data_IF_696896094186
#
_entry.id   IF_696896094186
#
_cell.length_a   1.000
_cell.length_b   1.000
_cell.length_c   1.000
_cell.angle_alpha   90.00
_cell.angle_beta   90.00
_cell.angle_gamma   90.00
#
_symmetry.space_group_name_H-M   'P 1'
#
loop_
_entity.id
_entity.type
_entity.pdbx_description
1 polymer ?
#
# COMPACT_ATOMS: atom_id res chain seq x y z
N UNK A 1 0.96 3.64 4.12
CA UNK A 1 -0.47 4.25 3.84
C UNK A 1 -0.67 5.65 3.89
N UNK A 2 -0.45 6.34 4.33
CA UNK A 2 -0.09 7.71 3.85
C UNK A 2 0.27 8.23 2.76
N UNK A 3 1.28 7.56 2.34
CA UNK A 3 1.57 7.86 1.32
C UNK A 3 0.56 7.36 -0.58
N UNK A 4 0.08 6.38 -0.16
CA UNK A 4 -1.01 5.55 -0.78
C UNK A 4 -1.81 6.27 -0.78
N UNK A 5 -2.70 7.24 0.20
CA UNK A 5 -3.59 8.05 0.15
C UNK A 5 -3.19 9.24 -0.66
N UNK A 6 -2.27 10.19 -0.63
CA UNK A 6 -1.82 11.02 -0.97
C UNK A 6 -1.77 11.01 -2.53
N UNK A 7 -0.93 9.84 -3.07
CA UNK A 7 -0.86 9.31 -4.34
C UNK A 7 -2.14 9.21 -5.05
N UNK A 8 -2.82 8.94 -4.21
CA UNK A 8 -4.45 8.03 -4.93
C UNK A 8 -4.82 9.78 -5.36
N UNK A 9 -5.28 10.13 -4.53
CA UNK A 9 -5.90 11.38 -4.69
C UNK A 9 -5.12 12.35 -5.87
N UNK A 10 -3.58 12.13 -5.90
CA UNK A 10 -2.98 13.06 -6.97
C UNK A 10 -3.03 12.63 -8.39
N UNK A 11 -3.68 11.28 -9.03
CA UNK A 11 -3.61 10.68 -10.13
C UNK A 11 -5.09 10.26 -10.09
N UNK A 12 -5.84 10.89 -9.62
CA UNK A 12 -7.60 10.72 -9.82
C UNK A 12 -8.02 11.10 -11.29
N UNK A 13 -8.36 10.46 -11.41
CA UNK A 13 -9.17 10.85 -13.20
C UNK A 13 -7.77 10.32 -14.05
N UNK A 14 -7.28 9.87 -13.51
CA UNK A 14 -6.44 9.68 -14.84
C UNK A 14 -5.92 7.85 -15.29
N UNK A 15 -7.11 7.26 -14.63
CA UNK A 15 -7.12 5.42 -15.37
C UNK A 15 -5.94 4.78 -14.23
N UNK A 16 -5.73 5.07 -12.91
CA UNK A 16 -4.64 4.86 -11.97
C UNK A 16 -5.15 4.27 -10.79
N UNK A 17 -5.13 3.34 -9.84
CA UNK A 17 -5.48 2.95 -8.83
C UNK A 17 -3.87 2.91 -8.29
N UNK A 18 -4.37 3.24 -6.98
CA UNK A 18 -3.51 3.06 -5.46
C UNK A 18 -3.85 2.57 -4.33
N UNK A 19 -3.05 1.23 -4.41
CA UNK A 19 -3.77 1.13 -3.08
C UNK A 19 -2.32 0.18 -2.37
N UNK A 20 -2.39 -0.09 -0.80
CA UNK A 20 -1.38 -0.90 0.28
C UNK A 20 -1.94 -1.69 0.36
N UNK A 21 -0.77 -2.90 0.72
CA UNK A 21 -1.61 -4.15 1.66
C UNK A 21 -0.75 -4.54 2.58
N UNK A 22 -0.52 -5.69 3.69
CA UNK A 22 -0.07 -6.47 4.62
C UNK A 22 -0.09 -7.81 4.02
N UNK A 23 0.91 -8.24 3.39
CA UNK A 23 0.70 -9.47 3.12
C UNK A 23 0.67 -10.78 4.00
N UNK A 24 0.78 -10.29 5.10
CA UNK A 24 1.35 -11.23 6.18
C UNK A 24 2.54 -11.61 6.78
N UNK A 25 2.72 -12.73 7.73
CA UNK A 25 3.95 -12.98 8.11
C UNK A 25 4.31 -14.58 7.20
N UNK A 26 5.19 -14.52 6.00
CA UNK A 26 5.65 -15.48 5.17
C UNK A 26 6.66 -15.93 5.31
N UNK A 27 6.59 -17.28 5.40
CA UNK A 27 8.00 -17.99 5.53
C UNK A 27 8.65 -17.74 4.37
N UNK A 28 9.81 -16.96 4.61
CA UNK A 28 10.91 -16.19 3.36
C UNK A 28 12.17 -16.37 4.71
N UNK A 29 13.47 -16.31 3.31
CA UNK A 29 14.61 -15.88 4.15
C UNK A 29 14.93 -14.93 5.37
N UNK A 30 14.55 -14.03 4.59
CA UNK A 30 14.71 -12.35 5.27
C UNK A 30 13.87 -13.27 7.44
N UNK A 31 12.40 -13.75 7.05
CA UNK A 31 11.59 -14.05 8.27
C UNK A 31 12.94 -14.66 8.96
N UNK A 32 13.07 -16.35 8.72
CA UNK A 32 14.00 -16.75 9.23
C UNK A 32 16.03 -16.35 9.88
N UNK A 33 16.56 -15.82 8.87
CA UNK A 33 17.41 -15.49 8.86
C UNK A 33 17.67 -13.94 9.87
N UNK A 34 16.46 -12.69 9.40
CA UNK A 34 16.62 -11.44 9.65
C UNK A 34 15.87 -11.34 11.14
N UNK A 35 14.97 -12.16 11.26
CA UNK A 35 13.89 -11.93 12.85
C UNK A 35 14.17 -13.10 13.49
N UNK A 36 14.77 -14.36 12.91
CA UNK A 36 14.78 -15.42 13.55
C UNK A 36 13.83 -15.80 13.98
N UNK A 37 12.24 -16.03 13.33
CA UNK A 37 11.02 -16.64 13.17
C UNK A 37 11.08 -18.04 12.58
N UNK A 38 10.34 -18.91 12.82
CA UNK A 38 10.00 -19.54 11.90
C UNK A 38 8.72 -20.04 11.85
N UNK A 39 8.10 -20.61 10.90
CA UNK A 39 6.29 -20.64 10.20
C UNK A 39 6.08 -19.77 9.53
N UNK A 40 4.90 -19.43 9.01
CA UNK A 40 4.00 -18.39 8.74
C UNK A 40 3.71 -18.91 7.53
N UNK A 41 2.90 -18.31 6.55
CA UNK A 41 2.15 -18.56 5.31
C UNK A 41 3.30 -18.94 4.24
N UNK A 42 3.36 -19.67 3.46
CA UNK A 42 3.59 -20.20 1.81
C UNK A 42 4.32 -18.72 1.10
N UNK A 43 4.92 -18.15 0.25
CA UNK A 43 5.44 -17.72 -0.81
C UNK A 43 3.99 -17.38 -1.56
N UNK A 44 3.67 -18.42 -2.06
CA UNK A 44 1.83 -18.25 -3.13
C UNK A 44 1.31 -17.21 -1.92
N UNK A 45 0.97 -17.98 -0.70
CA UNK A 45 0.19 -17.25 0.24
C UNK A 45 -0.08 -15.75 0.38
N UNK A 46 1.57 -15.24 0.24
CA UNK A 46 1.95 -14.19 0.39
C UNK A 46 1.85 -13.18 -0.68
N UNK A 47 1.57 -13.70 -1.35
CA UNK A 47 1.32 -13.32 -2.97
C UNK A 47 -0.27 -12.85 -3.33
N UNK A 48 -1.19 -13.72 -2.50
CA UNK A 48 -2.24 -13.49 -2.88
C UNK A 48 -3.06 -12.36 -2.80
N UNK A 49 -3.08 -11.12 -2.06
CA UNK A 49 -3.31 -10.14 -2.13
C UNK A 49 -2.92 -9.34 -2.88
N UNK A 50 -1.92 -8.83 -3.32
CA UNK A 50 -1.27 -8.62 -4.70
C UNK A 50 -1.71 -9.26 -5.75
N UNK A 51 -1.82 -10.12 -5.96
CA UNK A 51 -2.85 -10.53 -7.34
C UNK A 51 -3.95 -10.47 -7.53
N UNK A 52 -4.91 -10.11 -5.88
CA UNK A 52 -6.46 -9.77 -6.16
C UNK A 52 -6.68 -8.18 -6.41
N UNK A 53 -5.23 -7.19 -6.09
CA UNK A 53 -5.34 -5.81 -6.15
C UNK A 53 -5.13 -5.97 -7.47
N UNK A 54 -4.60 -6.48 -8.38
CA UNK A 54 -3.58 -6.31 -9.55
C UNK A 54 -4.99 -7.02 -10.72
N UNK A 55 -6.11 -7.99 -10.39
CA UNK A 55 -6.49 -8.83 -11.60
C UNK A 55 -8.04 -8.36 -10.70
N UNK A 56 -8.72 -8.50 -10.09
CA UNK A 56 -9.93 -8.95 -9.04
C UNK A 56 -10.62 -7.42 -9.84
N UNK A 57 -11.88 -7.92 -10.56
CA UNK A 57 -12.98 -7.06 -10.90
C UNK A 57 -13.49 -6.01 -9.95
N UNK A 58 -13.49 -7.25 -8.51
CA UNK A 58 -14.19 -6.62 -7.38
C UNK A 58 -13.31 -5.11 -6.57
N UNK A 59 -11.99 -5.20 -7.16
CA UNK A 59 -11.75 -3.86 -6.69
C UNK A 59 -10.91 -3.24 -8.12
N UNK A 60 -11.96 -3.19 -8.94
CA UNK A 60 -11.97 -2.44 -10.34
C UNK A 60 -12.73 -0.58 -9.36
N UNK A 61 -12.16 0.61 -9.83
CA UNK A 61 -11.50 1.55 -9.56
C UNK A 61 -11.59 1.97 -7.68
N UNK A 62 -11.31 0.81 -7.04
CA UNK A 62 -11.22 1.16 -5.68
C UNK A 62 -9.45 1.85 -5.62
N UNK A 63 -9.32 2.78 -4.87
CA UNK A 63 -8.37 3.56 -4.56
C UNK A 63 -8.17 4.09 -3.36
N UNK A 64 -6.83 4.46 -2.99
CA UNK A 64 -6.23 5.05 -1.61
C UNK A 64 -6.51 4.09 0.06
N UNK A 65 -6.87 2.74 -0.69
CA UNK A 65 -7.58 2.08 0.25
C UNK A 65 -6.04 0.84 0.89
N UNK A 66 -6.24 0.62 2.07
CA UNK A 66 -5.34 -0.44 2.15
C UNK A 66 -6.14 -2.12 3.13
N UNK A 67 -5.63 -3.40 2.59
CA UNK A 67 -5.96 -4.50 2.39
C UNK A 67 -4.98 -5.40 3.55
N UNK A 68 -5.93 -6.40 4.16
CA UNK A 68 -5.12 -7.61 4.52
C UNK A 68 -6.28 -8.64 4.12
N UNK A 69 -5.41 -10.02 3.51
CA UNK A 69 -5.93 -10.82 3.28
C UNK A 69 -7.23 -11.04 2.20
N UNK A 70 -7.00 -9.98 1.32
CA UNK A 70 -7.73 -9.83 0.23
C UNK A 70 -8.96 -8.85 0.02
N UNK A 71 -8.91 -8.22 1.95
CA UNK A 71 -10.22 -7.43 1.92
C UNK A 71 -9.83 -6.20 2.46
N UNK A 72 -10.79 -5.03 2.04
CA UNK A 72 -10.40 -4.08 2.78
C UNK A 72 -10.54 -3.52 4.05
N UNK A 73 -9.98 -2.88 4.36
CA UNK A 73 -9.38 -3.11 6.08
C UNK A 73 -9.16 -1.34 7.20
N UNK A 74 -9.77 -1.18 7.67
CA UNK A 74 -9.43 0.37 8.19
C UNK A 74 -8.23 0.67 8.74
N UNK A 75 -7.37 1.53 8.79
CA UNK A 75 -6.39 1.98 8.98
C UNK A 75 -5.95 2.89 10.58
N UNK A 76 -5.20 3.30 10.95
CA UNK A 76 -5.62 3.97 12.18
C UNK A 76 -6.44 5.53 11.56
N UNK A 77 -6.77 6.08 12.37
CA UNK A 77 -6.78 7.72 12.36
C UNK A 77 -5.48 8.67 11.50
N UNK A 78 -4.18 8.18 12.30
CA UNK A 78 -3.41 8.85 11.83
C UNK A 78 -2.93 8.54 10.08
N UNK A 79 -3.25 7.53 9.61
CA UNK A 79 -3.26 6.88 8.51
C UNK A 79 -4.07 7.06 7.18
N UNK A 80 -5.12 7.50 7.70
CA UNK A 80 -6.13 8.62 7.14
C UNK A 80 -5.98 10.10 6.76
N UNK A 81 -5.46 10.79 7.51
CA UNK A 81 -5.29 11.87 7.72
C UNK A 81 -4.17 12.50 6.42
N UNK A 82 -4.86 13.10 6.22
CA UNK A 82 -4.73 13.75 4.48
C UNK A 82 -3.89 15.29 4.79
N UNK A 83 -3.60 15.87 5.77
CA UNK A 83 -3.14 16.69 5.68
C UNK A 83 -1.25 16.29 5.94
N UNK A 84 -1.44 15.08 6.82
CA UNK A 84 -0.07 14.81 7.11
C UNK A 84 0.60 13.82 5.91
N UNK A 85 -0.50 13.15 5.34
CA UNK A 85 -0.16 12.02 3.79
C UNK A 85 0.20 13.22 3.12
N UNK A 86 -0.16 14.62 2.69
CA UNK A 86 0.71 15.61 1.40
C UNK A 86 1.69 15.83 2.08
N UNK A 87 1.93 16.12 3.71
CA UNK A 87 3.19 16.42 4.43
C UNK A 87 4.15 15.17 3.50
N UNK A 88 3.70 14.22 4.09
CA UNK A 88 4.83 12.96 3.95
C UNK A 88 5.52 13.27 2.32
N UNK A 89 4.49 13.01 1.60
CA UNK A 89 4.47 13.10 -0.07
C UNK A 89 5.32 13.68 -0.43
N UNK A 90 5.22 15.31 0.03
CA UNK A 90 6.53 16.04 -0.39
C UNK A 90 7.79 16.25 0.42
N UNK A 91 7.25 15.83 0.94
CA UNK A 91 9.09 15.22 2.17
C UNK A 91 9.86 14.50 1.50
N UNK A 92 8.60 13.43 1.14
CA UNK A 92 9.61 12.07 0.44
C UNK A 92 9.97 12.37 -1.43
N UNK A 93 9.43 13.19 -1.61
CA UNK A 93 9.79 13.90 -3.13
C UNK A 93 10.77 14.90 -3.24
N UNK A 94 10.92 15.61 -2.13
CA UNK A 94 12.18 16.38 -1.91
C UNK A 94 13.49 15.26 -1.28
N UNK A 95 13.08 14.69 -0.45
CA UNK A 95 14.01 13.63 -0.14
C UNK A 95 14.64 12.86 -1.29
N UNK A 96 14.31 12.85 -2.44
CA UNK A 96 14.59 12.07 -3.53
C UNK A 96 14.76 12.33 -4.41
N UNK A 97 14.70 14.20 -4.54
CA UNK A 97 14.89 15.05 -5.46
C UNK A 97 14.30 14.30 -7.13
N UNK A 98 12.64 14.11 -6.41
CA UNK A 98 11.39 13.85 -7.45
C UNK A 98 11.04 14.84 -7.81
N UNK A 99 10.17 15.28 -8.92
CA UNK A 99 9.18 16.29 -8.90
C UNK A 99 7.80 16.30 -8.79
N UNK A 100 7.29 16.67 -7.65
CA UNK A 100 6.20 15.97 -7.05
C UNK A 100 5.16 15.77 -8.12
N UNK A 101 3.90 15.37 -8.59
CA UNK A 101 2.83 15.16 -9.21
C UNK A 101 2.15 16.54 -8.58
N UNK A 102 1.01 17.24 -8.84
CA UNK A 102 0.45 18.41 -9.15
C UNK A 102 -0.42 17.52 -7.82
N UNK A 103 -1.09 18.62 -6.89
CA UNK A 103 -1.94 18.50 -5.85
C UNK A 103 -3.42 18.29 -6.78
N UNK A 104 -4.25 17.73 -6.24
CA UNK A 104 -5.93 17.93 -6.73
C UNK A 104 -6.20 18.71 -5.88
#
# INVERSE_FOLDING_TARGET
MLFTVELAERVRGRGVTVNSLHPGVIATKLLREGFGMSGGGSPASGAKTSVFLATSRDVEGVTGRYFVNSRETATSLAGRDRELARRLYEATAKAVSVEPLPAK
#
